data_IF_824421249209
#
_entry.id   IF_824421249209
#
_cell.length_a   1.000
_cell.length_b   1.000
_cell.length_c   1.000
_cell.angle_alpha   90.00
_cell.angle_beta   90.00
_cell.angle_gamma   90.00
#
_symmetry.space_group_name_H-M   'P 1'
#
loop_
_entity.id
_entity.type
_entity.pdbx_description
1 polymer ?
#
# COMPACT_ATOMS: atom_id res chain seq x y z
N UNK A 1 -8.78 -18.35 -5.07
CA UNK A 1 -8.40 -16.31 -5.71
C UNK A 1 -7.27 -15.99 -4.22
N UNK A 2 -6.21 -16.28 -3.74
CA UNK A 2 -5.87 -15.71 -2.57
C UNK A 2 -4.99 -14.43 -3.47
N UNK A 3 -5.46 -13.51 -2.62
CA UNK A 3 -4.40 -11.96 -2.31
C UNK A 3 -3.11 -12.56 -1.00
N UNK A 4 -2.03 -12.04 -1.52
CA UNK A 4 -1.17 -12.69 -0.39
C UNK A 4 -0.99 -11.44 0.43
N UNK A 5 -0.82 -11.79 1.70
CA UNK A 5 -0.66 -10.52 2.99
C UNK A 5 1.04 -10.47 2.79
N UNK A 6 0.85 -8.86 3.11
CA UNK A 6 2.82 -8.52 2.91
C UNK A 6 2.79 -8.53 4.26
N UNK A 7 4.28 -9.10 4.34
CA UNK A 7 5.36 -8.87 5.44
C UNK A 7 5.40 -7.75 5.97
N UNK A 8 4.96 -7.30 6.99
CA UNK A 8 5.23 -5.99 7.50
C UNK A 8 6.03 -5.48 8.34
N UNK A 9 7.21 -6.64 8.82
CA UNK A 9 7.79 -7.25 9.82
C UNK A 9 9.16 -7.04 9.00
N UNK A 10 9.36 -7.78 8.02
CA UNK A 10 10.77 -7.61 6.90
C UNK A 10 10.08 -6.74 5.56
N UNK A 11 9.57 -7.18 4.50
CA UNK A 11 9.29 -6.47 3.05
C UNK A 11 8.57 -4.68 3.98
N UNK A 12 7.75 -4.98 5.18
CA UNK A 12 7.05 -3.52 5.49
C UNK A 12 8.12 -2.46 5.55
N UNK A 13 9.46 -2.66 6.94
CA UNK A 13 10.01 -1.89 7.12
C UNK A 13 11.14 -1.17 5.75
N UNK A 14 11.48 -2.25 4.76
CA UNK A 14 12.34 -1.55 3.68
C UNK A 14 11.12 -1.07 2.54
N UNK A 15 9.64 -1.00 2.54
CA UNK A 15 8.76 0.27 2.29
C UNK A 15 8.91 1.64 2.84
N UNK A 16 8.86 1.55 4.24
CA UNK A 16 8.91 2.76 4.96
C UNK A 16 10.14 3.36 4.69
N UNK A 17 11.36 2.79 4.98
CA UNK A 17 12.06 3.76 4.49
C UNK A 17 12.52 3.59 3.05
N UNK A 18 12.33 3.40 1.77
CA UNK A 18 12.01 4.04 0.84
C UNK A 18 11.14 5.25 0.86
N UNK A 19 9.70 5.00 1.69
CA UNK A 19 8.63 5.85 1.70
C UNK A 19 9.12 7.42 1.95
N UNK A 20 10.29 7.10 3.20
CA UNK A 20 10.61 8.18 4.21
C UNK A 20 11.44 9.06 3.25
N UNK A 21 12.94 7.98 2.61
CA UNK A 21 14.08 8.80 2.30
C UNK A 21 13.62 9.29 0.67
N UNK A 22 12.56 8.52 0.42
CA UNK A 22 12.34 9.17 -1.48
C UNK A 22 11.73 10.48 -1.06
N UNK A 23 10.76 10.77 -0.15
CA UNK A 23 10.10 12.26 -0.05
C UNK A 23 10.92 13.10 0.83
N UNK A 24 11.76 12.37 1.99
CA UNK A 24 13.09 13.63 2.47
C UNK A 24 14.20 14.23 0.98
N UNK A 25 14.71 13.38 -0.03
CA UNK A 25 14.90 13.84 -1.05
C UNK A 25 13.99 14.95 -2.16
N UNK A 26 12.53 14.26 -2.12
CA UNK A 26 11.74 14.78 -2.98
C UNK A 26 10.41 14.64 -2.29
N UNK A 27 9.96 16.20 -1.35
CA UNK A 27 8.90 16.56 -0.67
C UNK A 27 7.06 15.57 -1.31
N UNK A 28 7.08 16.08 -2.91
CA UNK A 28 6.17 15.73 -3.60
C UNK A 28 6.10 14.38 -4.09
N UNK A 29 7.13 13.51 -3.74
CA UNK A 29 6.88 12.26 -4.59
C UNK A 29 6.10 11.02 -4.38
N UNK A 30 5.32 10.97 -5.79
CA UNK A 30 4.21 10.15 -5.77
C UNK A 30 4.87 8.76 -5.15
N UNK A 31 4.55 7.63 -4.70
CA UNK A 31 4.67 6.39 -4.14
C UNK A 31 3.35 5.60 -4.35
N UNK A 32 3.52 4.30 -5.16
CA UNK A 32 2.47 3.61 -5.04
C UNK A 32 3.00 2.05 -5.19
N UNK A 33 2.02 1.53 -4.97
CA UNK A 33 2.38 -0.37 -5.08
C UNK A 33 1.51 -1.14 -5.72
N UNK A 34 2.52 -2.08 -6.83
CA UNK A 34 1.53 -2.80 -7.30
C UNK A 34 1.91 -4.41 -7.36
N UNK A 35 0.76 -4.78 -7.43
CA UNK A 35 0.95 -6.65 -7.32
C UNK A 35 0.15 -6.78 -6.43
N UNK A 36 -0.07 -8.36 -5.93
CA UNK A 36 -1.08 -9.17 -5.60
C UNK A 36 -1.43 -8.09 -3.66
N UNK A 37 -0.12 -7.93 -2.83
CA UNK A 37 -0.94 -7.49 -1.70
C UNK A 37 -1.45 -5.88 -1.85
N UNK A 38 -1.74 -5.47 -3.10
CA UNK A 38 -2.47 -4.10 -3.54
C UNK A 38 -3.54 -4.16 -3.54
N UNK A 39 -4.79 -5.87 -3.79
CA UNK A 39 -5.68 -5.81 -3.21
C UNK A 39 -6.07 -6.94 -2.44
N UNK A 40 -5.04 -6.79 -1.38
CA UNK A 40 -5.36 -7.19 0.38
C UNK A 40 -5.33 -6.58 1.18
N UNK A 41 -6.83 -6.34 2.27
CA UNK A 41 -7.35 -5.36 2.68
C UNK A 41 -6.34 -5.12 3.90
N UNK A 42 -5.52 -5.82 4.74
CA UNK A 42 -4.82 -5.87 5.64
C UNK A 42 -3.14 -5.22 5.21
N UNK A 43 -3.02 -5.25 3.97
CA UNK A 43 -1.88 -4.66 3.32
C UNK A 43 -1.69 -3.49 3.30
N UNK A 44 -3.23 -3.47 2.21
CA UNK A 44 -3.97 -1.70 1.65
C UNK A 44 -3.86 -0.92 3.14
N UNK A 45 -4.49 -1.31 4.21
CA UNK A 45 -4.22 -0.62 5.41
C UNK A 45 -3.29 0.11 5.87
N UNK A 46 -2.17 -1.12 5.82
CA UNK A 46 -0.44 -1.00 5.73
C UNK A 46 0.11 0.36 4.96
N UNK A 47 -0.23 0.28 3.44
CA UNK A 47 0.49 1.12 2.84
C UNK A 47 -0.32 3.03 3.10
N UNK A 48 -2.00 2.62 3.48
CA UNK A 48 -2.05 3.85 4.03
C UNK A 48 -1.79 4.32 4.80
N UNK A 49 -1.21 3.84 5.84
CA UNK A 49 -0.85 4.49 7.39
C UNK A 49 0.93 4.81 7.05
N UNK A 50 1.45 3.85 5.99
CA UNK A 50 2.66 4.29 5.78
C UNK A 50 2.42 6.08 4.61
N UNK A 51 1.66 6.18 4.20
CA UNK A 51 1.40 7.28 3.30
C UNK A 51 1.23 7.14 1.99
N UNK A 52 1.54 5.92 1.08
CA UNK A 52 1.36 5.90 0.13
C UNK A 52 -0.14 7.00 -0.33
N UNK A 53 -0.22 6.59 -1.68
CA UNK A 53 -0.60 7.63 -2.33
C UNK A 53 -1.63 6.68 -3.21
N UNK A 54 -1.10 5.51 -4.19
CA UNK A 54 -2.25 4.94 -4.86
C UNK A 54 -1.49 3.47 -4.32
N UNK A 55 -2.86 2.42 -4.26
CA UNK A 55 -2.55 1.05 -4.92
C UNK A 55 -2.89 0.49 -6.34
N UNK A 56 -2.31 -0.58 -6.50
CA UNK A 56 -2.26 -1.18 -8.03
C UNK A 56 -2.89 -2.71 -7.88
N UNK A 57 -4.04 -2.94 -8.38
CA UNK A 57 -4.10 -4.66 -8.03
C UNK A 57 -5.31 -4.43 -9.69
N UNK A 58 -5.68 -6.16 -9.24
CA UNK A 58 -6.21 -6.44 -10.39
C UNK A 58 -7.54 -6.23 -10.59
N UNK A 59 -8.07 -5.84 -11.77
CA UNK A 59 -9.70 -5.36 -12.28
C UNK A 59 -10.61 -5.70 -11.35
N UNK A 60 -10.65 -7.56 -11.06
CA UNK A 60 -11.56 -7.57 -10.25
C UNK A 60 -11.12 -7.45 -8.37
N UNK A 61 -10.06 -6.98 -8.10
CA UNK A 61 -9.62 -6.78 -6.94
C UNK A 61 -10.48 -5.11 -6.39
N UNK A 62 -10.23 -4.39 -7.44
CA UNK A 62 -10.36 -3.00 -7.21
C UNK A 62 -11.65 -2.64 -6.57
N UNK A 63 -12.82 -3.51 -6.20
CA UNK A 63 -14.09 -2.98 -5.28
C UNK A 63 -13.50 -3.78 -4.00
N UNK A 64 -12.61 -4.23 -3.49
CA UNK A 64 -12.01 -4.89 -2.39
C UNK A 64 -10.83 -3.60 -1.75
N UNK A 65 -9.74 -3.08 -3.06
CA UNK A 65 -8.94 -2.10 -2.35
C UNK A 65 -9.51 -0.94 -2.03
N UNK A 66 -10.69 -0.32 -2.90
CA UNK A 66 -11.15 0.59 -2.58
C UNK A 66 -12.04 0.55 -1.04
N UNK A 67 -12.81 -0.40 -1.01
CA UNK A 67 -13.41 -0.45 0.73
C UNK A 67 -12.42 -0.70 1.87
N UNK A 68 -11.42 -1.18 1.43
CA UNK A 68 -10.16 -1.27 2.27
C UNK A 68 -9.53 0.11 2.47
N UNK A 69 -9.15 0.56 1.37
CA UNK A 69 -8.62 2.01 1.68
C UNK A 69 -9.56 3.22 2.22
N UNK A 70 -10.81 2.88 2.21
CA UNK A 70 -11.38 3.46 2.71
C UNK A 70 -12.17 3.36 4.63
N UNK A 71 -12.01 2.63 4.70
CA UNK A 71 -11.87 1.94 6.51
C UNK A 71 -10.93 2.74 7.13
N UNK A 72 -9.47 2.69 6.39
CA UNK A 72 -8.99 3.51 7.48
C UNK A 72 -8.39 4.83 7.16
N UNK A 73 -9.31 5.66 6.00
CA UNK A 73 -8.86 7.27 5.92
C UNK A 73 -10.11 8.03 6.64
N UNK A 74 -10.71 7.17 7.80
CA UNK A 74 -11.35 7.72 9.29
C UNK A 74 -10.15 8.40 10.73
#
# INVERSE_FOLDING_TARGET
>A
MTGEVLDQKGVGQLIKICTEKGRAAKPNLKIGICGEHGGEPSSVAFFAQLGLNYVSCSPFRVPIARLAAAQVAA
#
